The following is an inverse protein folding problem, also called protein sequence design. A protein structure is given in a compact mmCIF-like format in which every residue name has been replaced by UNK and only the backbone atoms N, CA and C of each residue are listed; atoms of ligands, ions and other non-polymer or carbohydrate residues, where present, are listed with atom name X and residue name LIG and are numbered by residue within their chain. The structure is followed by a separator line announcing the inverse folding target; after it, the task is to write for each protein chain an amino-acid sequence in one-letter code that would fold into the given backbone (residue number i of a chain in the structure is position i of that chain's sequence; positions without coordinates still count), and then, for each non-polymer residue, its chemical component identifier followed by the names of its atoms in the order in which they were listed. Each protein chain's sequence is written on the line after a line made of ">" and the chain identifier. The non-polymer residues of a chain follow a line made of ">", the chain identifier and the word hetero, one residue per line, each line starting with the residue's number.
data_IF_433125669148
#
_entry.id   IF_433125669148
#
_cell.length_a   1.000
_cell.length_b   1.000
_cell.length_c   1.000
_cell.angle_alpha   90.00
_cell.angle_beta   90.00
_cell.angle_gamma   90.00
#
_symmetry.space_group_name_H-M   'P 1'
#
loop_
_entity.id
_entity.type
_entity.pdbx_description
1 polymer ?
#
# COMPACT_ATOMS: atom_id res chain seq x y z
N UNK A 1 -23.29 -13.71 -9.52
CA UNK A 1 -21.81 -13.69 -10.16
C UNK A 1 -20.61 -13.30 -9.20
N UNK A 2 -21.08 -12.76 -7.42
CA UNK A 2 -20.37 -12.51 -6.07
C UNK A 2 -19.66 -14.23 -6.05
N UNK A 3 -20.26 -15.32 -5.74
CA UNK A 3 -19.76 -16.63 -5.60
C UNK A 3 -18.96 -16.90 -6.01
N UNK A 4 -19.44 -16.83 -7.55
CA UNK A 4 -18.14 -17.25 -8.58
C UNK A 4 -16.82 -16.87 -8.83
N UNK A 5 -16.74 -15.53 -8.52
CA UNK A 5 -15.37 -14.78 -8.34
C UNK A 5 -14.35 -15.10 -7.33
N UNK A 6 -14.90 -15.17 -5.91
CA UNK A 6 -14.98 -15.67 -5.07
C UNK A 6 -14.10 -16.94 -4.30
N UNK A 7 -14.93 -17.62 -5.21
CA UNK A 7 -14.57 -19.00 -5.56
C UNK A 7 -13.32 -19.22 -6.53
N UNK A 8 -13.25 -17.99 -7.27
CA UNK A 8 -12.06 -18.07 -8.82
C UNK A 8 -10.37 -17.81 -7.70
N UNK A 9 -11.33 -16.62 -7.27
CA UNK A 9 -9.70 -16.36 -6.17
C UNK A 9 -9.29 -17.12 -5.62
N UNK A 10 -10.26 -18.13 -4.73
CA UNK A 10 -9.72 -18.72 -3.28
C UNK A 10 -8.55 -19.79 -4.71
N UNK A 11 -9.59 -20.80 -5.95
CA UNK A 11 -8.66 -21.65 -7.06
C UNK A 11 -7.55 -21.08 -7.13
N UNK A 12 -7.16 -19.80 -7.41
CA UNK A 12 -5.88 -19.24 -7.78
C UNK A 12 -5.09 -19.20 -6.23
N UNK A 13 -5.63 -18.58 -6.05
CA UNK A 13 -4.90 -18.41 -4.38
C UNK A 13 -3.84 -19.79 -4.13
N UNK A 14 -5.03 -20.94 -4.04
CA UNK A 14 -4.58 -21.81 -3.60
C UNK A 14 -3.40 -22.62 -4.85
N UNK A 15 -3.65 -22.51 -5.46
CA UNK A 15 -2.30 -22.90 -6.99
C UNK A 15 -1.61 -22.47 -7.39
N UNK A 16 -1.41 -21.01 -7.07
CA UNK A 16 -0.28 -19.94 -6.85
C UNK A 16 1.21 -20.20 -7.14
N UNK A 17 1.56 -21.39 -6.66
CA UNK A 17 3.27 -21.84 -7.38
C UNK A 17 2.88 -22.14 -7.95
N UNK A 18 2.00 -23.41 -8.37
CA UNK A 18 2.05 -24.41 -9.78
C UNK A 18 1.75 -23.12 -11.07
N UNK A 19 0.85 -22.03 -10.50
CA UNK A 19 0.24 -20.88 -12.13
C UNK A 19 1.22 -19.89 -12.27
N UNK A 20 2.27 -19.63 -11.05
CA UNK A 20 3.50 -18.85 -11.38
C UNK A 20 4.34 -19.65 -11.93
N UNK A 21 4.70 -20.95 -11.87
CA UNK A 21 5.60 -21.73 -12.19
C UNK A 21 5.51 -22.25 -14.08
N UNK A 22 3.93 -22.36 -14.11
CA UNK A 22 3.90 -22.38 -15.73
C UNK A 22 3.98 -21.51 -16.46
N UNK A 23 3.40 -19.70 -15.83
CA UNK A 23 3.39 -18.58 -16.53
C UNK A 23 5.11 -18.41 -16.38
N UNK A 24 5.60 -18.48 -15.88
CA UNK A 24 7.11 -18.64 -15.85
C UNK A 24 7.96 -19.24 -17.26
N UNK A 25 7.71 -20.47 -16.77
CA UNK A 25 8.03 -21.60 -17.99
C UNK A 25 7.67 -20.85 -19.45
N UNK A 26 6.24 -20.83 -19.47
CA UNK A 26 6.01 -20.67 -20.95
C UNK A 26 6.22 -19.49 -21.31
N UNK A 27 6.16 -18.33 -20.37
CA UNK A 27 7.12 -17.02 -21.00
C UNK A 27 8.14 -16.85 -20.88
N UNK A 28 8.95 -17.93 -20.70
CA UNK A 28 11.05 -17.62 -21.27
C UNK A 28 10.82 -18.58 -21.90
N UNK A 29 9.82 -19.84 -22.57
CA UNK A 29 10.01 -20.12 -23.97
C UNK A 29 9.56 -19.37 -24.82
N UNK A 30 8.50 -18.49 -25.01
CA UNK A 30 7.80 -17.92 -25.41
C UNK A 30 8.65 -16.63 -25.96
N UNK A 31 9.47 -16.17 -25.04
CA UNK A 31 9.93 -14.39 -25.25
C UNK A 31 11.39 -14.50 -24.88
N UNK A 32 12.52 -16.21 -24.95
CA UNK A 32 13.92 -16.42 -25.33
C UNK A 32 14.73 -14.68 -24.98
N UNK A 33 14.69 -14.03 -25.94
CA UNK A 33 15.38 -12.81 -26.39
C UNK A 33 15.52 -11.90 -25.20
N UNK A 34 13.94 -11.70 -24.25
CA UNK A 34 13.72 -10.60 -23.73
C UNK A 34 14.27 -11.30 -22.17
N UNK A 35 14.10 -12.41 -22.16
CA UNK A 35 14.26 -13.02 -20.34
C UNK A 35 15.67 -13.56 -20.41
N UNK A 36 16.16 -14.29 -20.77
CA UNK A 36 17.35 -15.64 -21.20
C UNK A 36 18.57 -14.86 -20.39
N UNK A 37 18.91 -13.25 -20.54
CA UNK A 37 19.55 -12.36 -20.48
C UNK A 37 19.81 -12.47 -19.05
N UNK A 38 18.32 -12.31 -18.34
CA UNK A 38 18.31 -12.09 -16.62
C UNK A 38 19.12 -13.43 -15.99
N UNK A 39 19.32 -14.72 -16.88
CA UNK A 39 20.01 -15.80 -15.86
C UNK A 39 18.52 -16.60 -14.83
N UNK A 40 19.23 -17.11 -13.91
CA UNK A 40 18.88 -18.00 -12.91
C UNK A 40 18.36 -16.73 -12.12
N UNK A 41 19.00 -16.02 -11.75
CA UNK A 41 18.29 -15.30 -10.83
C UNK A 41 17.23 -14.49 -11.46
N UNK A 42 17.15 -13.87 -12.47
CA UNK A 42 16.05 -13.24 -13.40
C UNK A 42 15.13 -14.17 -12.87
N UNK A 43 15.41 -15.73 -13.59
CA UNK A 43 13.54 -16.53 -13.09
C UNK A 43 13.08 -16.65 -11.88
N UNK A 44 14.35 -16.17 -10.94
CA UNK A 44 13.88 -16.63 -9.46
C UNK A 44 12.99 -15.54 -9.35
N UNK A 45 13.25 -14.08 -9.47
CA UNK A 45 12.32 -13.18 -9.49
C UNK A 45 11.30 -13.12 -10.33
N UNK A 46 11.31 -13.62 -11.30
CA UNK A 46 10.12 -13.51 -12.20
C UNK A 46 8.96 -14.34 -11.46
N UNK A 47 9.44 -15.57 -11.03
CA UNK A 47 8.88 -16.38 -10.55
C UNK A 47 7.78 -15.73 -9.21
N UNK A 48 8.91 -15.11 -8.18
CA UNK A 48 8.16 -13.96 -7.19
C UNK A 48 7.19 -13.24 -7.84
N UNK A 49 7.18 -12.61 -9.13
CA UNK A 49 6.84 -11.40 -9.86
C UNK A 49 5.72 -12.01 -9.97
N UNK A 50 5.17 -13.21 -10.81
CA UNK A 50 3.96 -13.92 -10.93
C UNK A 50 3.48 -14.37 -10.43
N UNK A 51 4.09 -14.85 -9.00
CA UNK A 51 2.99 -15.13 -7.87
C UNK A 51 2.25 -13.40 -7.20
N UNK A 52 3.00 -12.58 -7.57
CA UNK A 52 2.29 -11.18 -7.22
C UNK A 52 1.36 -11.25 -7.81
N UNK A 53 1.67 -10.88 -9.35
CA UNK A 53 0.68 -11.05 -10.81
C UNK A 53 -0.74 -11.67 -10.24
N UNK A 54 -0.75 -13.06 -9.85
CA UNK A 54 -1.40 -13.68 -9.50
C UNK A 54 -2.62 -13.54 -8.42
N UNK A 55 -2.13 -12.96 -7.53
CA UNK A 55 -2.10 -12.47 -6.18
C UNK A 55 -2.98 -11.29 -6.62
N UNK A 56 -2.71 -10.29 -7.14
CA UNK A 56 -3.64 -9.30 -7.32
C UNK A 56 -4.84 -9.21 -8.40
N UNK A 57 -4.72 -10.09 -9.01
CA UNK A 57 -5.68 -10.65 -9.83
C UNK A 57 -6.82 -11.36 -8.96
N UNK A 58 -6.42 -12.20 -8.16
CA UNK A 58 -7.08 -12.85 -6.88
C UNK A 58 -7.58 -11.87 -6.08
N UNK A 59 -7.29 -10.91 -5.92
CA UNK A 59 -7.80 -9.84 -4.86
C UNK A 59 -9.22 -9.28 -5.78
N UNK A 60 -8.67 -8.65 -7.08
CA UNK A 60 -9.97 -8.19 -7.95
C UNK A 60 -10.86 -9.16 -7.67
N UNK A 61 -10.89 -10.19 -8.20
CA UNK A 61 -11.93 -11.28 -7.98
C UNK A 61 -12.60 -11.37 -6.91
N UNK A 62 -11.68 -11.54 -5.34
CA UNK A 62 -12.70 -11.13 -4.50
C UNK A 62 -13.12 -10.13 -4.75
N UNK A 63 -12.64 -8.85 -4.64
CA UNK A 63 -13.46 -8.02 -4.11
C UNK A 63 -14.43 -7.62 -5.34
N UNK A 64 -14.80 -8.43 -6.27
CA UNK A 64 -15.53 -8.23 -7.81
C UNK A 64 -15.53 -7.23 -8.41
N UNK A 65 -13.92 -6.03 -8.39
CA UNK A 65 -13.75 -5.15 -8.78
C UNK A 65 -12.37 -5.36 -9.76
N UNK A 66 -12.74 -5.07 -11.15
CA UNK A 66 -11.68 -5.30 -12.28
C UNK A 66 -10.79 -3.96 -12.35
N UNK A 67 -11.58 -3.02 -11.72
CA UNK A 67 -10.78 -1.81 -11.62
C UNK A 67 -9.10 -1.92 -11.04
N UNK A 68 -9.40 -2.72 -9.79
CA UNK A 68 -7.99 -2.77 -8.59
C UNK A 68 -7.20 -3.85 -9.70
N UNK A 69 -7.28 -4.73 -10.27
CA UNK A 69 -6.12 -4.97 -11.28
C UNK A 69 -5.83 -4.05 -12.75
N UNK A 70 -6.65 -3.76 -12.97
CA UNK A 70 -6.46 -2.04 -14.25
C UNK A 70 -5.45 -1.37 -13.93
N UNK A 71 -5.56 -0.20 -12.32
CA UNK A 71 -4.39 0.16 -11.45
C UNK A 71 -3.16 -0.64 -11.70
N UNK A 72 -3.73 -1.79 -10.65
CA UNK A 72 -1.73 -2.27 -10.76
C UNK A 72 -0.98 -2.77 -12.06
N UNK A 73 -2.04 -3.27 -13.31
CA UNK A 73 -1.50 -3.41 -14.54
C UNK A 73 -0.84 -1.85 -15.22
N UNK A 74 -1.26 -0.79 -15.15
CA UNK A 74 -0.90 0.77 -15.42
C UNK A 74 0.44 0.57 -14.48
N UNK A 75 0.32 0.68 -13.22
CA UNK A 75 1.56 0.36 -12.70
C UNK A 75 2.72 -0.27 -12.99
N UNK A 76 2.54 -1.36 -13.07
CA UNK A 76 3.43 -2.66 -14.01
C UNK A 76 3.56 -1.81 -15.33
N UNK A 77 3.02 -1.32 -15.99
CA UNK A 77 3.03 -0.39 -17.35
C UNK A 77 4.69 0.64 -17.21
N UNK A 78 4.58 1.20 -16.55
CA UNK A 78 5.13 2.49 -16.05
C UNK A 78 6.37 1.85 -15.40
N UNK A 79 6.49 0.48 -14.49
CA UNK A 79 7.70 0.20 -14.07
C UNK A 79 8.49 -0.31 -15.40
N UNK A 80 7.95 -1.25 -16.06
CA UNK A 80 8.61 -1.99 -17.10
C UNK A 80 9.06 -0.88 -18.18
N UNK A 81 8.06 0.15 -18.42
CA UNK A 81 8.79 1.59 -19.12
C UNK A 81 10.30 1.65 -18.97
N UNK A 82 10.10 1.99 -17.14
CA UNK A 82 11.45 2.41 -16.43
C UNK A 82 12.63 1.34 -16.50
N UNK A 83 12.61 -0.19 -16.72
CA UNK A 83 13.08 -0.80 -16.75
C UNK A 83 13.63 -1.43 -18.94
N UNK A 84 13.45 -0.68 -19.32
CA UNK A 84 13.28 -0.34 -20.94
C UNK A 84 13.03 -1.83 -21.02
N UNK A 85 11.93 -2.12 -20.80
CA UNK A 85 11.29 -3.49 -21.33
C UNK A 85 10.74 -3.53 -22.61
N UNK A 86 10.03 -3.79 -23.77
CA UNK A 86 9.39 -3.39 -24.83
C UNK A 86 7.84 -3.83 -24.39
N UNK A 87 6.48 -3.07 -25.01
CA UNK A 87 5.70 -2.96 -24.46
C UNK A 87 5.13 -4.82 -24.78
N UNK A 88 5.06 -5.29 -26.19
CA UNK A 88 4.89 -6.85 -26.11
C UNK A 88 5.24 -8.07 -24.89
N UNK A 89 6.34 -7.18 -24.04
CA UNK A 89 6.89 -7.78 -23.07
C UNK A 89 5.59 -7.89 -21.68
N UNK A 90 4.78 -7.77 -21.21
CA UNK A 90 3.73 -7.57 -20.65
C UNK A 90 2.93 -7.77 -21.46
N UNK A 91 2.12 -7.68 -22.52
CA UNK A 91 0.88 -8.17 -23.03
C UNK A 91 0.97 -9.56 -23.53
N UNK A 92 2.30 -10.08 -24.19
CA UNK A 92 2.69 -11.47 -24.43
C UNK A 92 2.73 -12.51 -22.93
N UNK A 93 3.33 -11.74 -21.72
CA UNK A 93 2.85 -12.55 -20.45
C UNK A 93 1.40 -12.30 -19.71
N UNK A 94 0.62 -11.64 -19.93
CA UNK A 94 -0.76 -11.03 -19.88
C UNK A 94 -1.36 -12.66 -20.62
N UNK A 95 -1.07 -12.68 -21.76
CA UNK A 95 -1.97 -13.55 -23.02
C UNK A 95 -1.03 -15.21 -22.70
N UNK A 96 -0.38 -15.30 -22.17
CA UNK A 96 0.45 -16.23 -21.89
C UNK A 96 -0.21 -16.73 -20.41
N UNK A 97 -0.62 -16.15 -19.24
CA UNK A 97 -1.13 -16.30 -18.16
C UNK A 97 -2.65 -16.84 -18.34
N UNK A 98 -3.31 -16.24 -19.21
CA UNK A 98 -4.68 -16.71 -19.92
C UNK A 98 -4.63 -17.85 -20.12
N UNK A 99 -3.72 -18.25 -21.13
CA UNK A 99 -3.31 -19.77 -21.39
C UNK A 99 -3.02 -20.75 -20.59
N UNK A 100 -2.11 -20.20 -19.47
CA UNK A 100 -2.12 -21.03 -18.37
C UNK A 100 -3.35 -21.44 -16.88
N UNK A 101 -3.88 -20.15 -17.03
CA UNK A 101 -5.31 -20.39 -16.37
C UNK A 101 -6.19 -20.56 -16.64
N UNK A 102 -6.53 -21.04 -18.08
CA UNK A 102 -7.13 -22.57 -19.20
C UNK A 102 -6.70 -24.27 -18.60
N UNK A 103 -5.32 -23.81 -19.07
CA UNK A 103 -4.84 -25.10 -18.85
C UNK A 103 -4.96 -25.94 -17.10
N UNK A 104 -4.51 -24.71 -16.26
CA UNK A 104 -5.07 -24.98 -15.12
C UNK A 104 -6.19 -25.34 -13.92
N UNK A 105 -7.43 -24.50 -14.22
CA UNK A 105 -8.23 -24.25 -13.69
C UNK A 105 -9.30 -24.58 -14.66
N UNK A 106 -10.53 -25.22 -13.50
CA UNK A 106 -12.35 -25.42 -14.62
C UNK A 106 -12.38 -24.30 -15.40
N UNK A 107 -13.32 -24.81 -16.59
CA UNK A 107 -13.10 -23.52 -17.44
C UNK A 107 -13.98 -22.03 -17.41
N UNK A 108 -14.81 -22.45 -16.66
CA UNK A 108 -15.88 -21.49 -15.38
C UNK A 108 -15.29 -20.59 -15.02
N UNK A 109 -13.60 -20.73 -14.36
CA UNK A 109 -13.37 -20.75 -13.62
C UNK A 109 -11.96 -19.34 -13.85
N UNK A 110 -11.29 -20.00 -15.19
CA UNK A 110 -10.58 -19.68 -15.96
C UNK A 110 -11.24 -18.65 -17.00
N UNK A 111 -12.26 -18.82 -17.35
CA UNK A 111 -13.10 -17.60 -18.42
C UNK A 111 -13.18 -16.37 -16.90
N UNK A 112 -13.66 -16.52 -15.61
CA UNK A 112 -13.90 -15.52 -15.06
C UNK A 112 -12.60 -14.66 -14.65
N UNK A 113 -11.24 -15.17 -14.65
CA UNK A 113 -10.23 -14.86 -14.63
C UNK A 113 -9.58 -14.23 -15.84
N UNK A 114 -10.04 -14.83 -16.80
CA UNK A 114 -9.67 -14.39 -17.83
C UNK A 114 -10.17 -12.70 -18.47
N UNK A 115 -11.36 -12.92 -18.09
CA UNK A 115 -12.22 -11.44 -18.58
C UNK A 115 -11.38 -10.30 -17.48
N UNK A 116 -10.68 -10.43 -16.71
CA UNK A 116 -10.33 -9.19 -16.11
C UNK A 116 -9.23 -8.56 -16.80
N UNK A 117 -8.09 -9.73 -17.55
CA UNK A 117 -6.69 -10.02 -17.83
C UNK A 117 -7.28 -8.87 -19.37
N UNK A 118 -8.02 -9.48 -19.87
CA UNK A 118 -8.59 -9.19 -21.35
C UNK A 118 -9.18 -7.69 -20.96
N UNK A 119 -10.08 -7.15 -20.10
CA UNK A 119 -9.78 -6.17 -19.90
C UNK A 119 -8.89 -4.51 -19.80
N UNK A 120 -7.81 -5.68 -18.79
CA UNK A 120 -6.32 -4.78 -19.19
C UNK A 120 -5.74 -4.77 -20.60
N UNK A 121 -5.79 -6.03 -21.12
CA UNK A 121 -5.29 -5.76 -22.50
C UNK A 121 -6.21 -5.09 -23.37
N UNK A 122 -7.52 -4.90 -23.71
CA UNK A 122 -7.94 -4.11 -24.04
C UNK A 122 -7.44 -2.23 -23.48
N UNK A 123 -7.90 -1.84 -22.56
CA UNK A 123 -7.16 -0.65 -22.15
C UNK A 123 -5.67 -0.81 -22.23
N UNK A 124 -4.62 -1.35 -22.63
CA UNK A 124 -3.42 -1.61 -22.49
C UNK A 124 -2.67 -0.14 -23.05
N UNK A 125 -2.82 -0.14 -24.25
CA UNK A 125 -2.75 0.97 -25.69
C UNK A 125 -2.79 2.11 -24.67
N UNK A 126 -3.53 2.78 -24.04
CA UNK A 126 -4.01 4.12 -23.11
C UNK A 126 -3.84 4.08 -22.19
N UNK A 127 -3.16 2.71 -21.58
CA UNK A 127 -2.23 2.89 -19.94
C UNK A 127 -1.00 3.73 -19.58
N UNK A 128 -0.77 4.55 -19.02
CA UNK A 128 -0.01 5.46 -18.80
C UNK A 128 1.41 4.53 -18.81
N UNK A 129 2.36 5.12 -19.28
CA UNK A 129 3.67 5.26 -19.17
C UNK A 129 4.60 5.39 -18.31
N UNK A 130 3.93 6.87 -18.22
CA UNK A 130 4.22 8.31 -17.25
C UNK A 130 3.15 7.96 -16.05
N UNK A 131 4.42 8.16 -14.66
CA UNK A 131 3.38 8.92 -13.77
C UNK A 131 3.96 10.66 -13.69
N UNK A 132 3.56 11.64 -12.83
CA UNK A 132 3.63 12.84 -12.73
C UNK A 132 4.37 13.27 -11.51
N UNK A 133 4.80 13.87 -11.07
CA UNK A 133 5.85 14.08 -9.73
C UNK A 133 4.50 14.38 -8.69
N UNK A 134 4.90 13.99 -7.74
CA UNK A 134 3.76 14.51 -6.53
C UNK A 134 4.17 15.31 -5.79
N UNK A 135 5.34 16.22 -6.41
CA UNK A 135 5.51 17.30 -5.79
C UNK A 135 4.86 18.45 -6.54
N UNK A 136 4.14 19.38 -6.36
CA UNK A 136 4.16 20.50 -7.14
C UNK A 136 4.54 22.09 -6.54
N UNK A 137 5.81 22.31 -7.13
CA UNK A 137 6.51 23.26 -6.82
C UNK A 137 5.86 24.63 -6.28
N UNK A 138 4.81 24.58 -7.19
CA UNK A 138 3.84 25.94 -7.13
C UNK A 138 2.66 25.92 -5.45
N UNK A 139 2.95 25.00 -5.28
CA UNK A 139 1.93 25.35 -4.05
C UNK A 139 2.78 25.64 -2.74
N UNK A 140 1.96 26.35 -2.00
CA UNK A 140 2.79 26.91 -0.70
C UNK A 140 4.11 26.42 0.10
N UNK A 141 3.95 24.95 0.30
CA UNK A 141 5.21 24.00 0.73
C UNK A 141 5.93 23.07 -0.35
N UNK A 142 5.78 23.58 -1.96
CA UNK A 142 6.34 22.94 -2.48
C UNK A 142 7.73 22.62 -3.17
N UNK A 143 7.99 24.31 -2.74
CA UNK A 143 9.95 24.66 -2.76
C UNK A 143 10.79 23.72 -1.62
N UNK A 144 9.74 23.81 -0.50
CA UNK A 144 10.12 22.90 0.88
C UNK A 144 10.47 21.92 0.52
N UNK A 145 9.47 20.70 0.23
CA UNK A 145 9.09 19.73 -0.38
C UNK A 145 10.46 19.11 -1.61
N UNK A 146 10.55 19.69 -2.00
CA UNK A 146 11.15 19.94 -3.16
C UNK A 146 13.14 19.75 -2.53
N UNK A 147 12.99 20.64 -2.18
CA UNK A 147 14.45 20.72 -1.00
C UNK A 147 14.99 19.50 -0.14
N UNK A 148 13.38 19.29 0.55
CA UNK A 148 13.56 18.45 1.73
C UNK A 148 13.94 17.17 0.62
N UNK A 149 13.49 16.48 -0.26
CA UNK A 149 13.75 15.58 -1.31
C UNK A 149 15.25 15.72 -1.61
N UNK A 150 15.29 16.73 -2.13
CA UNK A 150 16.96 16.26 -3.02
C UNK A 150 18.20 16.39 -2.05
N UNK A 151 17.71 16.98 -0.72
CA UNK A 151 18.61 16.77 0.61
C UNK A 151 18.75 15.10 0.70
N UNK A 152 17.53 14.35 0.83
CA UNK A 152 17.56 13.14 1.05
C UNK A 152 18.24 12.13 0.13
N UNK A 153 17.79 12.27 -1.16
CA UNK A 153 18.48 12.02 -2.41
C UNK A 153 20.51 12.06 -2.54
N UNK A 154 20.41 13.57 -2.30
CA UNK A 154 21.86 13.14 -1.81
C UNK A 154 22.41 12.67 -0.71
N UNK A 155 21.77 12.27 -0.04
CA UNK A 155 22.26 11.33 1.17
C UNK A 155 22.87 12.67 2.67
N UNK A 156 22.45 13.75 2.43
CA UNK A 156 22.30 14.31 3.26
C UNK A 156 20.83 14.66 4.51
N UNK A 157 20.96 13.90 5.35
CA UNK A 157 20.05 13.84 6.70
C UNK A 157 20.12 15.09 7.15
N UNK A 158 21.33 15.61 7.85
CA UNK A 158 21.44 16.93 8.17
C UNK A 158 20.45 18.11 7.66
N UNK A 159 21.02 18.33 6.42
CA UNK A 159 20.46 19.27 5.98
C UNK A 159 18.68 18.97 5.41
N UNK A 160 18.36 18.13 5.04
CA UNK A 160 16.81 17.24 5.43
C UNK A 160 15.85 17.75 6.73
N UNK A 161 16.92 17.30 7.61
CA UNK A 161 16.59 17.63 8.99
C UNK A 161 16.27 18.86 9.62
N UNK A 162 17.38 19.64 8.94
CA UNK A 162 17.61 21.13 9.49
C UNK A 162 16.20 22.26 8.69
N UNK A 163 16.17 21.95 7.55
CA UNK A 163 15.22 22.31 6.47
C UNK A 163 13.87 22.52 7.44
N UNK A 164 13.09 21.41 7.99
CA UNK A 164 12.30 20.62 8.21
C UNK A 164 12.38 21.84 10.33
N UNK A 165 13.27 21.60 10.79
CA UNK A 165 13.34 22.18 11.96
C UNK A 165 12.80 23.61 12.11
N UNK A 166 13.61 23.92 10.43
CA UNK A 166 13.56 25.78 10.20
C UNK A 166 12.46 26.04 10.41
N UNK A 167 11.53 25.53 8.99
CA UNK A 167 10.12 25.50 8.63
C UNK A 167 9.16 25.91 10.30
N UNK A 168 9.65 24.85 10.82
CA UNK A 168 8.81 24.61 12.54
C UNK A 168 9.09 25.51 13.38
N UNK A 169 10.43 26.17 13.72
CA UNK A 169 10.76 27.12 14.24
C UNK A 169 9.94 28.88 13.54
N UNK A 170 10.01 28.41 12.32
CA UNK A 170 9.59 29.52 11.33
C UNK A 170 7.74 29.94 11.89
N UNK A 171 7.21 28.89 12.33
CA UNK A 171 5.81 28.65 12.42
C UNK A 171 4.88 27.89 11.20
N UNK A 172 6.02 27.12 10.57
CA UNK A 172 4.82 26.33 10.15
C UNK A 172 4.39 25.14 10.74
N UNK A 173 2.86 24.40 10.61
CA UNK A 173 2.79 23.96 11.45
C UNK A 173 3.14 22.32 11.21
N UNK A 174 3.41 21.52 12.38
CA UNK A 174 3.89 19.93 12.04
C UNK A 174 3.22 19.34 11.27
N UNK A 175 1.17 19.78 11.48
CA UNK A 175 0.23 19.15 10.41
C UNK A 175 0.83 19.13 8.82
N UNK A 176 1.16 20.69 8.52
CA UNK A 176 1.53 20.73 7.04
C UNK A 176 2.90 20.63 6.84
N UNK A 177 3.64 20.01 7.26
CA UNK A 177 5.01 19.73 7.23
C UNK A 177 4.64 18.23 6.82
N UNK A 178 3.91 16.78 7.60
CA UNK A 178 3.26 16.06 7.35
C UNK A 178 2.59 15.92 5.99
N UNK A 179 1.54 16.40 6.03
CA UNK A 179 0.76 16.46 4.65
C UNK A 179 1.30 17.08 3.59
N UNK A 180 2.23 18.15 3.30
CA UNK A 180 2.54 18.92 2.23
C UNK A 180 4.62 18.86 2.19
N UNK A 181 4.98 18.31 2.51
CA UNK A 181 6.18 18.06 3.01
C UNK A 181 6.57 16.35 3.05
N UNK A 182 6.46 15.79 4.20
CA UNK A 182 6.39 14.10 4.14
C UNK A 182 6.03 13.50 3.04
N UNK A 183 4.17 13.47 3.23
CA UNK A 183 3.87 12.80 2.65
C UNK A 183 4.19 13.43 0.56
N UNK A 184 4.24 14.40 0.12
CA UNK A 184 4.07 13.79 -0.94
C UNK A 184 5.65 13.91 -1.76
N UNK A 185 6.84 14.17 -0.26
CA UNK A 185 8.10 13.56 -0.79
C UNK A 185 8.35 12.03 -0.87
N UNK A 186 7.68 11.10 0.41
CA UNK A 186 7.82 9.59 0.07
C UNK A 186 6.78 9.10 -1.28
N UNK A 187 5.65 9.74 -1.85
CA UNK A 187 4.67 9.36 -2.86
C UNK A 187 5.99 9.54 -4.36
N UNK A 188 6.98 10.49 -4.08
CA UNK A 188 7.92 10.79 -4.98
C UNK A 188 8.82 9.94 -5.23
N UNK A 189 9.39 9.64 -3.91
CA UNK A 189 10.38 8.69 -3.72
C UNK A 189 9.73 7.62 -4.64
N UNK A 190 8.81 7.02 -4.01
CA UNK A 190 8.17 5.86 -4.46
C UNK A 190 8.01 5.22 -6.46
N UNK A 191 7.80 6.82 -6.75
CA UNK A 191 7.68 7.21 -8.20
C UNK A 191 8.61 6.94 -8.77
N UNK A 192 9.88 7.70 -8.37
CA UNK A 192 11.37 7.24 -8.33
C UNK A 192 11.96 6.57 -8.78
N UNK A 193 11.83 5.57 -7.78
CA UNK A 193 11.88 4.01 -7.03
C UNK A 193 10.75 3.04 -8.68
N UNK A 194 10.02 2.87 -8.50
CA UNK A 194 8.98 2.67 -9.79
C UNK A 194 9.84 2.67 -11.41
N UNK A 195 9.99 4.23 -11.47
CA UNK A 195 10.15 4.34 -13.16
C UNK A 195 11.99 4.31 -12.89
N UNK A 196 12.19 2.99 -12.04
CA UNK A 196 13.74 3.10 -11.84
C UNK A 196 15.23 4.48 -12.07
N UNK A 197 14.70 5.08 -11.65
CA UNK A 197 15.67 6.81 -11.14
C UNK A 197 16.09 6.42 -9.84
N UNK A 198 15.49 5.83 -8.97
CA UNK A 198 16.22 5.60 -8.06
C UNK A 198 16.37 4.04 -7.39
N UNK A 199 17.36 3.45 -6.32
CA UNK A 199 17.20 2.21 -6.25
C UNK A 199 16.29 2.08 -4.96
N UNK A 200 16.55 0.67 -4.67
CA UNK A 200 15.88 0.27 -3.65
C UNK A 200 16.59 0.45 -2.21
N UNK A 201 17.83 0.93 -1.94
CA UNK A 201 18.50 1.24 -1.20
C UNK A 201 18.79 2.86 -1.08
N UNK A 202 18.44 3.32 -2.25
CA UNK A 202 18.01 4.55 -1.82
C UNK A 202 16.77 4.84 -1.14
N UNK A 203 15.80 4.09 -1.69
CA UNK A 203 14.29 4.21 -1.53
C UNK A 203 14.34 4.03 0.60
N UNK A 204 14.79 2.93 1.10
CA UNK A 204 14.84 2.84 2.41
C UNK A 204 16.07 3.61 2.73
N UNK A 205 17.13 4.34 2.27
CA UNK A 205 17.91 5.36 2.99
C UNK A 205 16.53 6.68 3.26
N UNK A 206 16.13 7.11 1.83
CA UNK A 206 15.11 8.30 2.26
C UNK A 206 13.76 7.98 3.29
N UNK A 207 13.22 6.35 3.13
CA UNK A 207 12.03 6.42 4.01
C UNK A 207 12.75 6.17 5.83
N UNK A 208 13.98 5.55 5.75
CA UNK A 208 14.41 5.45 7.38
C UNK A 208 15.02 7.13 7.63
N UNK A 209 15.56 7.84 7.17
CA UNK A 209 15.63 9.30 7.03
C UNK A 209 14.23 10.02 7.83
N UNK A 210 13.43 10.34 6.88
CA UNK A 210 12.21 10.38 7.50
C UNK A 210 11.57 10.09 8.51
N UNK A 211 12.09 9.08 8.58
CA UNK A 211 11.05 8.55 9.97
C UNK A 211 12.14 8.92 11.42
N UNK A 212 12.85 9.10 11.12
CA UNK A 212 14.15 10.03 12.32
C UNK A 212 13.84 11.26 12.21
N UNK A 213 13.71 11.98 11.21
CA UNK A 213 13.25 13.12 11.21
C UNK A 213 11.84 13.63 11.61
N UNK A 214 10.84 12.41 10.99
CA UNK A 214 9.41 12.74 12.67
C UNK A 214 9.84 12.61 13.82
N UNK A 215 10.55 11.39 14.05
CA UNK A 215 10.74 11.12 15.69
C UNK A 215 11.04 12.72 16.15
N UNK A 216 11.85 13.98 15.57
CA UNK A 216 12.36 15.00 15.92
C UNK A 216 11.46 16.29 16.35
N UNK A 217 10.18 15.60 15.89
CA UNK A 217 9.25 16.62 15.59
C UNK A 217 8.24 15.94 17.48
N UNK A 218 8.45 15.00 18.29
CA UNK A 218 7.93 14.90 19.19
C UNK A 218 7.36 15.87 20.08
N UNK A 219 8.74 16.49 20.43
CA UNK A 219 8.07 17.62 21.46
C UNK A 219 6.59 18.53 21.27
N UNK A 220 6.63 18.60 19.58
CA UNK A 220 5.48 19.57 19.18
C UNK A 220 4.62 18.67 19.32
N UNK A 221 4.55 17.36 19.36
CA UNK A 221 3.26 16.31 18.55
C UNK A 221 2.50 16.08 20.52
N UNK A 222 3.68 15.73 21.15
CA UNK A 222 2.86 15.39 22.35
C UNK A 222 2.37 16.52 23.73
N UNK A 223 2.62 18.03 22.87
CA UNK A 223 2.41 19.07 23.76
C UNK A 223 0.96 19.24 24.06
N UNK A 224 -0.23 18.35 23.19
CA UNK A 224 -1.21 18.78 23.55
C UNK A 224 -1.99 18.03 24.56
N UNK A 225 -3.04 18.39 25.07
CA UNK A 225 -3.50 17.91 26.26
C UNK A 225 -4.38 16.36 25.81
N UNK A 226 -4.00 15.56 26.62
CA UNK A 226 -4.87 14.20 26.57
C UNK A 226 -6.76 14.42 27.07
N UNK A 227 -6.98 13.58 26.14
CA UNK A 227 -8.96 13.43 26.17
C UNK A 227 -9.25 12.53 26.62
N UNK A 228 -8.30 11.95 26.92
CA UNK A 228 -8.51 9.84 27.30
C UNK A 228 -8.76 8.57 26.47
N UNK A 229 -8.69 9.31 25.25
CA UNK A 229 -8.55 8.74 24.19
C UNK A 229 -7.73 7.88 23.59
N UNK A 230 -8.18 6.45 23.00
CA UNK A 230 -6.97 5.74 23.02
C UNK A 230 -7.02 5.07 21.54
N UNK A 231 -5.64 4.80 20.96
CA UNK A 231 -5.77 4.27 19.45
C UNK A 231 -4.58 3.22 19.59
N UNK A 232 -4.64 2.08 18.74
CA UNK A 232 -3.64 1.34 17.95
C UNK A 232 -3.98 1.63 16.84
N UNK A 233 -2.51 1.97 16.34
CA UNK A 233 -2.15 2.14 15.08
C UNK A 233 -1.06 0.95 14.52
N UNK A 234 -1.39 0.41 13.40
CA UNK A 234 -0.52 -0.91 12.94
C UNK A 234 -0.83 -1.40 11.27
N UNK A 235 0.62 -1.72 10.94
CA UNK A 235 0.16 -2.23 9.71
C UNK A 235 -0.11 -3.65 9.84
N UNK A 236 -0.84 -4.84 9.01
CA UNK A 236 -0.75 -5.75 9.06
C UNK A 236 0.07 -6.77 8.50
N UNK A 237 -0.02 -7.61 9.76
CA UNK A 237 1.37 -9.17 9.28
C UNK A 237 2.13 -9.26 7.78
N UNK A 238 3.23 -9.18 7.50
CA UNK A 238 3.52 -9.19 6.08
C UNK A 238 3.44 -7.57 5.78
N UNK A 239 3.38 -6.61 5.54
CA UNK A 239 3.23 -5.35 5.49
C UNK A 239 4.33 -4.49 5.76
N UNK A 240 5.14 -4.45 5.32
CA UNK A 240 6.59 -3.33 5.61
C UNK A 240 6.34 -1.87 5.56
N UNK A 241 5.38 -1.41 4.93
CA UNK A 241 5.10 0.31 4.48
C UNK A 241 4.47 0.80 5.84
N UNK A 242 5.40 1.42 6.77
CA UNK A 242 4.53 1.86 8.04
C UNK A 242 4.43 3.37 7.80
N UNK A 243 5.37 3.91 7.08
CA UNK A 243 5.55 5.44 7.34
C UNK A 243 3.51 6.52 7.69
N UNK A 244 3.04 5.41 6.53
CA UNK A 244 1.37 6.53 6.09
C UNK A 244 0.83 6.05 7.94
N UNK A 245 0.91 5.13 8.43
CA UNK A 245 0.43 4.33 10.09
C UNK A 245 0.84 5.43 11.27
N UNK A 246 2.23 5.26 10.69
CA UNK A 246 2.76 6.25 11.43
C UNK A 246 2.31 7.90 11.68
N UNK A 247 1.94 8.41 10.54
CA UNK A 247 1.58 9.45 10.64
C UNK A 247 0.00 9.53 10.93
N UNK A 248 -0.88 8.37 11.05
CA UNK A 248 -1.88 8.80 11.55
C UNK A 248 -1.80 8.58 13.08
N UNK A 249 -0.96 7.59 13.69
CA UNK A 249 -0.81 7.40 15.02
C UNK A 249 -0.54 9.25 15.41
N UNK A 250 0.40 9.79 14.54
CA UNK A 250 0.71 11.16 15.33
C UNK A 250 -0.29 12.14 15.22
N UNK A 251 -1.26 12.05 14.10
CA UNK A 251 -2.68 12.63 13.97
C UNK A 251 -3.04 12.75 15.27
N UNK A 252 -3.12 11.64 15.76
CA UNK A 252 -4.26 11.33 16.90
C UNK A 252 -3.62 11.86 18.09
N UNK A 253 -2.23 11.80 18.53
CA UNK A 253 -1.37 12.19 19.23
C UNK A 253 -1.60 13.84 19.58
N UNK A 254 -1.49 14.38 18.09
CA UNK A 254 -1.49 16.06 18.44
C UNK A 254 -3.27 16.12 18.43
N UNK A 255 -4.17 15.24 18.42
CA UNK A 255 -5.45 15.65 18.35
C UNK A 255 -5.66 15.14 20.28
N UNK A 256 -5.09 14.76 20.86
CA UNK A 256 -5.12 14.87 21.94
C UNK A 256 -5.45 12.95 22.89
N UNK A 257 -5.11 12.21 21.72
CA UNK A 257 -5.28 10.94 22.23
C UNK A 257 -4.27 10.39 22.37
N UNK A 258 -4.30 9.31 23.62
CA UNK A 258 -2.79 8.39 23.39
C UNK A 258 -2.92 7.33 22.17
N UNK A 259 -1.73 7.39 21.49
CA UNK A 259 -1.70 6.33 20.08
C UNK A 259 -0.50 5.22 20.69
N UNK A 260 -1.08 4.41 19.85
CA UNK A 260 -0.03 3.33 20.30
C UNK A 260 0.65 2.77 18.77
N UNK A 261 1.54 3.40 18.36
CA UNK A 261 2.02 2.92 16.82
C UNK A 261 2.62 1.50 16.93
N UNK A 262 2.63 0.22 16.49
CA UNK A 262 3.09 -0.89 16.67
C UNK A 262 3.87 -1.24 15.76
N UNK A 263 3.73 -0.56 14.66
CA UNK A 263 4.50 -0.38 13.16
C UNK A 263 4.10 -1.50 11.83
N UNK A 264 5.00 -1.58 11.43
CA UNK A 264 5.38 -3.38 10.30
C UNK A 264 4.75 -4.49 10.80
N UNK A 265 4.21 -5.05 10.03
CA UNK A 265 4.31 -6.58 10.29
C UNK A 265 4.39 -7.08 11.50
N UNK A 266 2.97 -6.45 12.01
CA UNK A 266 2.28 -6.67 13.44
C UNK A 266 1.33 -8.31 13.19
N UNK A 267 1.90 -9.30 13.98
CA UNK A 267 1.20 -10.26 14.33
C UNK A 267 -0.17 -9.91 14.78
N UNK A 268 -0.82 -10.71 14.41
CA UNK A 268 -3.04 -10.69 14.78
C UNK A 268 -2.71 -10.48 16.32
N UNK A 269 -2.26 -11.71 17.23
CA UNK A 269 -2.88 -11.96 18.42
C UNK A 269 -1.84 -10.46 19.28
N UNK A 270 -0.87 -10.55 18.61
CA UNK A 270 -0.31 -9.26 19.38
C UNK A 270 -0.94 -7.86 19.45
N UNK A 271 -1.67 -7.33 18.11
CA UNK A 271 -2.81 -6.52 18.42
C UNK A 271 -3.81 -6.70 18.46
N UNK A 272 -4.70 -7.75 19.08
CA UNK A 272 -5.32 -8.07 19.77
C UNK A 272 -5.26 -7.60 21.41
N UNK A 273 -4.02 -8.50 21.69
CA UNK A 273 -3.55 -8.19 23.35
C UNK A 273 -3.61 -6.53 23.07
N UNK A 274 -3.04 -5.98 22.83
CA UNK A 274 -2.77 -4.32 22.88
C UNK A 274 -3.92 -3.03 22.92
N UNK A 275 -4.54 -4.22 22.12
CA UNK A 275 -6.40 -3.31 22.10
C UNK A 275 -6.77 -3.74 23.63
N UNK A 276 -6.70 -4.98 23.68
CA UNK A 276 -7.21 -5.36 25.18
C UNK A 276 -6.22 -4.75 26.29
N UNK A 277 -5.04 -4.67 26.17
CA UNK A 277 -4.13 -4.35 27.77
C UNK A 277 -4.50 -2.77 27.95
N UNK A 278 -4.83 -2.31 26.64
CA UNK A 278 -4.91 -0.44 26.59
C UNK A 278 -6.22 0.11 26.58
N UNK A 279 -7.12 -0.94 26.54
CA UNK A 279 -8.44 -0.39 26.42
C UNK A 279 -9.09 0.33 25.18
N UNK A 280 -8.25 0.43 24.27
CA UNK A 280 -8.51 1.01 23.02
C UNK A 280 -9.78 1.14 22.48
N UNK A 281 -10.09 2.66 22.10
CA UNK A 281 -11.25 3.35 21.63
C UNK A 281 -11.11 3.07 20.07
N UNK A 282 -10.14 2.66 19.58
CA UNK A 282 -10.21 2.88 18.14
C UNK A 282 -8.70 2.04 17.60
N UNK A 283 -8.91 0.96 16.44
CA UNK A 283 -7.45 0.89 15.74
C UNK A 283 -7.70 1.53 14.42
N UNK A 284 -6.72 1.58 13.84
CA UNK A 284 -6.50 2.50 12.46
C UNK A 284 -5.42 1.43 11.91
N UNK A 285 -6.09 0.26 10.90
CA UNK A 285 -5.06 -0.50 10.01
C UNK A 285 -4.79 0.06 8.62
N UNK A 286 -3.55 -0.16 8.52
CA UNK A 286 -2.81 0.19 7.32
C UNK A 286 -2.16 -0.36 6.72
N UNK A 287 -3.28 -0.47 4.86
CA UNK A 287 -2.04 -1.58 3.71
C UNK A 287 -1.53 -1.07 2.85
N UNK A 288 -0.79 -1.20 2.36
CA UNK A 288 -0.06 -0.31 1.08
C UNK A 288 -0.10 -1.42 -0.45
N UNK A 289 0.08 -2.93 -0.16
CA UNK A 289 -0.68 -3.74 -1.37
C UNK A 289 -1.61 -4.17 -1.19
N UNK A 290 -2.40 -4.57 -2.53
CA UNK A 290 -3.78 -5.30 -2.35
C UNK A 290 -3.74 -6.24 -2.12
N UNK A 291 -2.55 -6.87 -2.11
CA UNK A 291 -2.49 -8.42 -2.06
C UNK A 291 -2.43 -8.48 -0.20
N UNK A 292 -2.21 -7.75 0.38
CA UNK A 292 -2.85 -7.51 1.74
C UNK A 292 -4.46 -7.40 2.56
N UNK A 293 -4.68 -7.56 1.81
CA UNK A 293 -6.40 -7.70 2.17
C UNK A 293 -6.92 -8.50 2.82
N UNK A 294 -6.85 -10.44 2.45
CA UNK A 294 -7.27 -11.21 3.19
C UNK A 294 -5.96 -11.08 4.43
N UNK A 295 -5.37 -10.30 4.47
CA UNK A 295 -4.46 -10.48 6.53
C UNK A 295 -5.03 -8.94 6.78
N UNK A 296 -5.85 -7.73 6.14
CA UNK A 296 -6.69 -7.04 6.27
C UNK A 296 -8.01 -7.36 7.41
N UNK A 297 -8.71 -8.37 6.37
CA UNK A 297 -9.97 -8.99 6.55
C UNK A 297 -9.88 -9.80 7.88
N UNK A 298 -8.70 -10.84 8.06
CA UNK A 298 -8.69 -11.69 8.93
C UNK A 298 -8.79 -11.04 10.32
N UNK A 299 -7.51 -10.11 10.07
CA UNK A 299 -7.53 -9.02 11.46
C UNK A 299 -9.02 -8.09 12.04
N UNK A 300 -9.00 -7.65 11.11
CA UNK A 300 -10.60 -7.09 11.08
C UNK A 300 -11.45 -7.88 11.99
N UNK A 301 -11.68 -9.35 11.30
CA UNK A 301 -12.89 -10.22 11.80
C UNK A 301 -12.59 -10.53 13.50
N UNK A 302 -10.82 -10.82 13.48
CA UNK A 302 -10.23 -11.50 14.44
C UNK A 302 -10.58 -10.03 15.60
N UNK A 303 -10.45 -8.76 15.57
CA UNK A 303 -10.80 -8.05 16.13
C UNK A 303 -12.23 -7.85 16.79
N UNK A 304 -13.31 -8.29 15.64
CA UNK A 304 -14.80 -8.39 16.39
C UNK A 304 -15.27 -9.26 17.27
N UNK A 305 -14.43 -10.68 16.72
CA UNK A 305 -14.80 -12.03 17.46
C UNK A 305 -13.97 -12.00 18.99
N UNK A 306 -12.59 -11.05 19.36
CA UNK A 306 -12.16 -10.83 20.23
C UNK A 306 -13.32 -10.27 21.48
N UNK A 307 -12.94 -10.14 23.28
CA UNK A 307 -13.84 -9.87 23.99
C UNK A 307 -14.09 -8.17 24.11
N UNK A 308 -13.33 -7.48 22.95
CA UNK A 308 -12.94 -5.95 23.17
C UNK A 308 -13.47 -5.26 21.84
N UNK A 309 -14.30 -6.31 20.73
CA UNK A 309 -14.74 -6.43 19.37
C UNK A 309 -15.57 -5.37 19.30
N UNK A 310 -17.08 -5.57 20.04
CA UNK A 310 -18.16 -4.64 20.23
C UNK A 310 -17.69 -3.24 20.72
N UNK A 311 -16.68 -2.85 21.56
CA UNK A 311 -16.28 -1.38 21.41
C UNK A 311 -15.49 -0.92 20.83
N UNK A 312 -14.13 -1.45 20.51
CA UNK A 312 -13.44 -1.00 19.44
C UNK A 312 -13.50 -0.87 18.37
N UNK A 313 -13.86 0.65 17.59
CA UNK A 313 -13.87 1.42 16.49
C UNK A 313 -12.63 1.06 15.54
N UNK A 314 -13.10 0.46 14.24
CA UNK A 314 -12.26 -0.45 13.18
C UNK A 314 -12.15 0.54 11.85
N UNK A 315 -10.99 1.46 11.66
CA UNK A 315 -10.68 2.38 10.89
C UNK A 315 -9.82 1.39 9.73
N UNK A 316 -9.94 1.36 8.59
CA UNK A 316 -8.90 0.96 7.67
C UNK A 316 -8.65 2.33 6.85
N UNK A 317 -7.28 1.93 6.23
CA UNK A 317 -6.93 3.09 5.32
C UNK A 317 -5.49 2.38 4.55
N UNK A 318 -4.69 3.41 3.55
CA UNK A 318 -3.86 2.92 2.78
C UNK A 318 -4.58 2.50 1.39
N UNK A 319 -3.59 2.21 0.36
CA UNK A 319 -4.05 2.36 -1.15
C UNK A 319 -4.98 1.83 -1.57
N UNK A 320 -5.30 0.48 -1.15
CA UNK A 320 -6.35 -0.15 -1.60
C UNK A 320 -7.73 0.62 -1.48
N UNK A 321 -7.58 1.10 -0.54
CA UNK A 321 -8.90 1.90 0.17
C UNK A 321 -9.40 3.17 0.02
N UNK A 322 -8.42 3.61 -1.01
CA UNK A 322 -8.02 5.02 -1.82
C UNK A 322 -8.48 4.60 -3.23
N UNK A 323 -8.34 3.18 -4.05
CA UNK A 323 -8.57 3.22 -5.31
C UNK A 323 -10.06 2.28 -5.40
N UNK A 324 -10.50 1.89 -4.04
CA UNK A 324 -11.89 1.16 -4.04
C UNK A 324 -12.25 1.84 -2.30
N UNK A 325 -13.27 3.05 -2.72
CA UNK A 325 -13.74 3.33 -1.55
C UNK A 325 -14.45 2.72 -0.65
N UNK A 326 -15.19 1.63 -1.64
CA UNK A 326 -16.25 0.77 -0.91
C UNK A 326 -15.83 -0.40 0.03
N UNK A 327 -14.57 -0.37 -0.05
CA UNK A 327 -13.96 -1.93 0.15
C UNK A 327 -14.10 -2.25 1.79
N UNK A 328 -13.53 -1.13 2.25
CA UNK A 328 -13.80 -0.88 3.94
C UNK A 328 -15.46 -2.08 4.39
N UNK A 329 -16.64 -1.91 3.80
CA UNK A 329 -17.76 -2.29 4.16
C UNK A 329 -17.35 -3.73 4.01
N UNK A 330 -16.89 -4.10 3.03
CA UNK A 330 -16.49 -5.92 2.91
C UNK A 330 -15.40 -6.51 3.67
N UNK A 331 -14.60 -5.65 4.03
CA UNK A 331 -13.64 -6.23 4.97
C UNK A 331 -14.19 -5.79 6.45
N UNK A 332 -15.05 -5.14 6.56
CA UNK A 332 -16.18 -5.17 7.95
C UNK A 332 -15.78 -3.96 8.80
N UNK A 333 -14.81 -2.82 9.08
CA UNK A 333 -14.23 -1.92 8.99
C UNK A 333 -15.72 -0.86 9.50
N UNK A 334 -15.48 -0.22 10.23
CA UNK A 334 -16.30 1.19 10.82
C UNK A 334 -16.08 2.11 9.87
N UNK A 335 -14.99 2.53 9.18
CA UNK A 335 -14.87 3.47 8.19
C UNK A 335 -13.23 2.81 7.39
N UNK A 336 -13.34 4.30 6.37
CA UNK A 336 -12.07 4.46 6.20
C UNK A 336 -11.79 6.39 5.55
N UNK A 337 -10.56 6.04 6.02
CA UNK A 337 -10.00 7.60 5.62
C UNK A 337 -9.10 8.17 4.75
N UNK A 338 -8.93 8.86 3.96
CA UNK A 338 -8.00 9.08 2.90
C UNK A 338 -6.75 9.58 3.42
N UNK A 339 -6.60 10.36 4.37
CA UNK A 339 -5.32 11.27 4.80
C UNK A 339 -5.97 10.47 6.30
N UNK A 340 -4.43 11.29 7.22
CA UNK A 340 -4.76 11.36 8.92
C UNK A 340 -5.37 12.00 9.37
N UNK A 341 -5.92 13.22 8.81
CA UNK A 341 -6.70 14.40 9.21
C UNK A 341 -8.54 13.91 9.35
N UNK A 342 -8.85 13.61 8.36
CA UNK A 342 -9.85 12.77 7.83
C UNK A 342 -10.08 11.21 8.94
N UNK A 343 -9.37 10.56 9.29
CA UNK A 343 -9.29 9.64 10.13
C UNK A 343 -9.52 9.90 11.49
N UNK A 344 -8.46 11.21 12.07
CA UNK A 344 -9.06 11.36 13.63
C UNK A 344 -10.21 12.30 13.31
N UNK A 345 -11.03 12.90 12.38
CA UNK A 345 -12.28 13.01 12.53
C UNK A 345 -13.75 11.92 12.43
N UNK A 346 -13.25 11.09 11.67
CA UNK A 346 -14.13 9.81 11.47
C UNK A 346 -14.19 8.87 13.02
N UNK A 347 -12.81 8.64 13.50
CA UNK A 347 -12.88 8.17 15.10
C UNK A 347 -13.14 9.10 15.88
N UNK A 348 -13.67 10.39 16.16
CA UNK A 348 -14.40 11.08 16.76
C UNK A 348 -15.47 10.64 17.14
N UNK A 349 -15.90 10.71 15.80
CA UNK A 349 -17.32 10.77 15.18
C UNK A 349 -17.73 9.10 15.55
N UNK A 350 -17.06 7.95 15.19
CA UNK A 350 -17.36 6.90 15.50
C UNK A 350 -17.14 6.10 17.07
N UNK A 351 -16.45 6.96 17.85
CA UNK A 351 -16.21 6.70 19.17
C UNK A 351 -17.43 7.82 19.91
N UNK A 352 -17.87 9.12 19.56
CA UNK A 352 -19.07 9.78 20.20
C UNK A 352 -20.52 8.92 19.85
N UNK A 353 -20.68 7.83 19.14
CA UNK A 353 -21.41 7.43 18.13
C UNK A 353 -22.29 5.83 19.57
N UNK A 354 -20.98 5.85 19.93
CA UNK A 354 -20.58 4.40 20.62
C UNK A 354 -20.94 4.70 22.18
#
# INVERSE_FOLDING_TARGET
>A
MTDQTTTTSQLIREKADVLAEAVVQRMYAAQPEIWERYGEVGRAHSLQDAKYHLAYLAEALAAGDPGLFMDYAAWVKVLFTGLKLPDRAMVDTLQTTIGVLRDHLPPEHADAASEYIDRVLRGWQEAPTTVASFIDESATLGGLARRYLDALLAGDRRTASQLILDAVDAGVSVRDIYLHVFQPAQYEIGRLWQTNQVSVAQEHFCSAATQMIMSQLYPHIFATEKIGRRLVATCVGGELHEIGVRMVADFFEMEGWDSYYLGANTPVESVLRMLKERQAHAVAISATMTFHLPRVTALVQAVRESEVGGQVKILVGGYPFRVAPGLWREVGADGSALDALSAVRLANDLVAAG
#
